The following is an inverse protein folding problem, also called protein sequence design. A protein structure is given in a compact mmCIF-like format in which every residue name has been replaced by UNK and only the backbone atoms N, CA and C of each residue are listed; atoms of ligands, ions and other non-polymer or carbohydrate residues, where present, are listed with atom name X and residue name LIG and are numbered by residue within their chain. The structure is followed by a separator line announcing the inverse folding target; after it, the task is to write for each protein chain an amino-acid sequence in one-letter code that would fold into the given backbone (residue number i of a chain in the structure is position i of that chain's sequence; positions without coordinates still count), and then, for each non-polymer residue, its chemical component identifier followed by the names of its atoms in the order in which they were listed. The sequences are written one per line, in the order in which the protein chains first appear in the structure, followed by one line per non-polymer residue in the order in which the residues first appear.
data_IF_590058545153
#
_entry.id   IF_590058545153
#
_cell.length_a   1.000
_cell.length_b   1.000
_cell.length_c   1.000
_cell.angle_alpha   90.00
_cell.angle_beta   90.00
_cell.angle_gamma   90.00
#
_symmetry.space_group_name_H-M   'P 1'
#
loop_
_entity.id
_entity.type
_entity.pdbx_description
1 polymer ?
#
# COMPACT_ATOMS: atom_id res chain seq x y z
N UNK A 1 3.89 10.46 -1.64
CA UNK A 1 3.37 10.18 -0.72
C UNK A 1 3.26 11.17 0.89
N UNK A 2 2.00 11.85 1.05
CA UNK A 2 2.20 12.79 2.82
C UNK A 2 2.45 11.51 4.01
N UNK A 3 3.17 11.75 4.73
CA UNK A 3 2.70 11.33 6.29
C UNK A 3 2.32 12.35 7.10
N UNK A 4 1.18 11.57 8.34
CA UNK A 4 0.59 11.99 9.71
C UNK A 4 -0.36 10.99 9.75
N UNK A 5 0.45 11.24 11.46
CA UNK A 5 -0.16 9.95 12.78
C UNK A 5 -1.55 9.84 12.79
N UNK A 6 -2.26 9.47 11.16
CA UNK A 6 -3.32 9.35 11.07
C UNK A 6 -3.73 8.40 12.42
N UNK A 7 -4.75 7.87 13.64
CA UNK A 7 -4.86 7.06 14.38
C UNK A 7 -5.51 5.85 13.66
N UNK A 8 -5.82 5.92 12.65
CA UNK A 8 -6.42 4.47 11.94
C UNK A 8 -6.01 3.54 11.31
N UNK A 9 -4.32 4.34 10.66
CA UNK A 9 -3.06 3.54 10.42
C UNK A 9 -2.53 3.28 11.31
N UNK A 10 -2.38 3.50 12.48
CA UNK A 10 -1.58 3.19 14.32
C UNK A 10 -1.82 1.39 14.47
N UNK A 11 -0.53 1.06 14.36
CA UNK A 11 -0.78 -0.76 14.85
C UNK A 11 -1.53 -1.68 13.42
N UNK A 12 -1.59 -0.98 12.23
CA UNK A 12 -1.65 -1.79 11.60
C UNK A 12 -0.16 -3.18 10.77
N UNK A 13 -1.28 -4.11 11.39
CA UNK A 13 -0.23 -5.60 11.05
C UNK A 13 0.52 -5.82 9.58
N UNK A 14 -0.27 -5.12 8.68
CA UNK A 14 -0.16 -5.18 7.43
C UNK A 14 -0.14 -3.88 6.52
N UNK A 15 0.29 -3.92 5.28
CA UNK A 15 0.98 -2.30 4.85
C UNK A 15 -1.13 -1.60 4.69
N UNK A 16 -0.81 -0.64 5.18
CA UNK A 16 -2.43 0.28 5.44
C UNK A 16 -1.73 1.97 5.03
N UNK A 17 -3.05 2.41 4.45
CA UNK A 17 -2.78 3.48 3.79
C UNK A 17 -4.38 4.38 3.66
N UNK A 18 -4.59 5.93 4.08
CA UNK A 18 -6.01 6.57 3.72
C UNK A 18 -5.22 7.21 2.59
N UNK A 19 -6.53 7.43 1.72
CA UNK A 19 -6.96 7.89 0.57
C UNK A 19 -7.74 9.20 0.87
N UNK A 20 -7.28 10.49 0.48
CA UNK A 20 -8.45 11.64 0.52
C UNK A 20 -8.85 11.84 -1.05
N UNK A 21 -10.26 11.72 -1.02
CA UNK A 21 -10.51 11.29 -2.59
C UNK A 21 -11.08 12.61 -3.10
N UNK A 22 -11.35 13.88 -1.81
CA UNK A 22 -11.95 15.40 -2.35
C UNK A 22 -12.02 15.75 -1.18
N UNK A 23 -12.10 17.12 -1.10
CA UNK A 23 -12.51 17.97 -0.11
C UNK A 23 -14.22 18.61 0.09
N UNK A 24 -15.29 18.03 1.11
CA UNK A 24 -16.51 18.36 0.86
C UNK A 24 -16.81 19.97 1.15
N UNK A 25 -15.76 21.05 1.49
CA UNK A 25 -15.68 22.33 1.90
C UNK A 25 -15.46 22.83 0.27
N UNK A 26 -15.14 22.29 -0.25
CA UNK A 26 -15.10 23.07 -1.78
C UNK A 26 -16.23 22.66 -2.62
N UNK A 27 -17.19 23.52 -3.28
CA UNK A 27 -18.83 22.69 -3.57
C UNK A 27 -18.31 22.72 -4.63
N UNK A 28 -16.66 22.75 -5.62
CA UNK A 28 -16.76 22.05 -6.93
C UNK A 28 -16.51 20.54 -7.14
N UNK A 29 -15.86 20.38 -5.78
CA UNK A 29 -15.07 18.61 -5.75
C UNK A 29 -16.55 18.12 -4.83
N UNK A 30 -17.02 18.74 -4.03
CA UNK A 30 -18.34 18.59 -3.37
C UNK A 30 -19.56 17.79 -4.30
N UNK A 31 -19.55 18.99 -5.74
CA UNK A 31 -20.86 18.61 -6.82
C UNK A 31 -19.96 17.21 -7.70
N UNK A 32 -19.08 16.84 -7.58
CA UNK A 32 -18.31 16.40 -8.28
C UNK A 32 -18.13 14.80 -7.82
N UNK A 33 -18.14 14.64 -6.36
CA UNK A 33 -18.41 13.61 -5.41
C UNK A 33 -19.31 13.25 -5.08
N UNK A 34 -20.49 13.94 -5.70
CA UNK A 34 -22.17 13.60 -5.30
C UNK A 34 -22.64 12.83 -7.01
N UNK A 35 -21.43 12.75 -7.64
CA UNK A 35 -22.34 12.10 -8.85
C UNK A 35 -21.35 10.23 -8.76
N UNK A 36 -22.12 9.55 -9.43
CA UNK A 36 -22.21 8.14 -9.50
C UNK A 36 -20.82 7.76 -10.26
N UNK A 37 -20.65 8.92 -11.91
CA UNK A 37 -19.52 8.55 -12.74
C UNK A 37 -18.18 9.00 -12.24
N UNK A 38 -18.24 9.67 -10.91
CA UNK A 38 -16.82 10.39 -10.54
C UNK A 38 -16.32 9.32 -9.46
N UNK A 39 -17.72 8.93 -8.14
CA UNK A 39 -17.32 7.82 -7.70
C UNK A 39 -16.93 6.17 -8.36
N UNK A 40 -17.45 6.22 -9.35
CA UNK A 40 -16.98 5.02 -10.26
C UNK A 40 -15.82 5.24 -11.38
N UNK A 41 -14.99 6.49 -11.07
CA UNK A 41 -13.76 6.53 -11.74
C UNK A 41 -12.36 6.15 -10.91
N UNK A 42 -12.94 6.92 -9.63
CA UNK A 42 -12.12 6.78 -8.26
C UNK A 42 -11.70 5.36 -8.02
N UNK A 43 -13.10 4.83 -7.94
CA UNK A 43 -13.24 3.47 -7.64
C UNK A 43 -12.17 2.60 -8.38
N UNK A 44 -12.50 2.63 -10.06
CA UNK A 44 -11.24 2.14 -10.75
C UNK A 44 -9.89 2.48 -10.84
N UNK A 45 -9.72 3.61 -10.60
CA UNK A 45 -8.25 4.42 -10.14
C UNK A 45 -7.47 3.81 -9.12
N UNK A 46 -8.58 3.65 -7.67
CA UNK A 46 -7.93 2.50 -6.31
C UNK A 46 -7.63 1.49 -6.58
N UNK A 47 -8.17 0.80 -7.47
CA UNK A 47 -8.82 -0.69 -7.82
C UNK A 47 -7.40 -1.21 -8.43
N UNK A 48 -7.35 -0.54 -9.92
CA UNK A 48 -5.98 -0.44 -10.73
C UNK A 48 -4.63 -0.67 -10.06
N UNK A 49 -4.78 0.56 -8.98
CA UNK A 49 -3.31 0.73 -8.08
C UNK A 49 -3.39 -0.15 -7.21
N UNK A 50 -4.40 -0.70 -6.32
CA UNK A 50 -3.96 -2.22 -5.22
C UNK A 50 -3.74 -2.85 -6.05
N UNK A 51 -4.40 -3.69 -7.50
CA UNK A 51 -4.40 -4.79 -8.04
C UNK A 51 -2.97 -4.72 -8.48
N UNK A 52 -1.81 -3.20 -8.96
CA UNK A 52 -0.47 -3.22 -9.29
C UNK A 52 0.26 -3.83 -8.14
N UNK A 53 -0.29 -2.64 -6.93
CA UNK A 53 0.48 -2.95 -5.73
C UNK A 53 0.64 -4.83 -4.85
N UNK A 54 -0.83 -5.55 -5.35
CA UNK A 54 -0.50 -6.63 -5.11
C UNK A 54 0.30 -7.79 -5.72
N UNK A 55 0.50 -7.25 -6.84
CA UNK A 55 1.53 -8.54 -7.73
C UNK A 55 2.72 -7.95 -7.37
N UNK A 56 3.35 -6.54 -7.47
CA UNK A 56 4.85 -6.19 -6.82
C UNK A 56 4.68 -6.97 -5.47
N UNK A 57 3.99 -6.53 -4.74
CA UNK A 57 3.69 -7.32 -3.26
C UNK A 57 4.21 -8.80 -3.62
N UNK A 58 3.25 -9.35 -4.21
CA UNK A 58 3.50 -11.13 -4.41
C UNK A 58 5.18 -11.49 -4.99
N UNK A 59 5.41 -10.73 -5.56
CA UNK A 59 6.71 -11.27 -6.46
C UNK A 59 7.74 -10.56 -5.54
N UNK A 60 8.01 -9.40 -4.54
CA UNK A 60 9.00 -9.50 -3.90
C UNK A 60 8.76 -10.19 -2.81
N UNK A 61 7.99 -10.91 -2.27
CA UNK A 61 7.59 -12.06 -1.18
C UNK A 61 7.99 -13.25 -1.48
N UNK A 62 7.69 -13.49 -3.30
CA UNK A 62 8.28 -15.25 -3.35
C UNK A 62 9.85 -14.70 -3.73
N UNK A 63 10.56 -13.37 -4.01
CA UNK A 63 11.83 -13.34 -4.38
C UNK A 63 12.83 -13.33 -2.53
N UNK A 64 12.30 -13.32 -1.61
CA UNK A 64 12.45 -12.77 -0.28
C UNK A 64 12.47 -14.44 0.31
N UNK A 65 11.24 -15.23 0.12
CA UNK A 65 11.24 -16.92 0.41
C UNK A 65 12.22 -17.66 -0.54
N UNK A 66 12.68 -16.98 -1.90
CA UNK A 66 13.77 -18.31 -2.31
C UNK A 66 15.08 -17.91 -2.61
N UNK A 67 15.25 -16.56 -1.98
CA UNK A 67 16.64 -16.07 -1.74
C UNK A 67 17.46 -17.48 -0.84
N UNK A 68 18.74 -17.83 -1.19
CA UNK A 68 19.27 -18.49 -0.73
C UNK A 68 20.19 -18.56 0.63
N UNK A 69 19.62 -18.98 1.65
CA UNK A 69 20.00 -18.81 3.20
C UNK A 69 21.62 -18.29 3.17
N UNK A 70 21.85 -17.42 3.59
CA UNK A 70 23.17 -16.78 3.73
C UNK A 70 23.81 -17.82 3.87
N UNK A 71 25.01 -18.65 3.95
CA UNK A 71 25.49 -19.74 4.50
C UNK A 71 26.43 -18.76 5.49
N UNK A 72 26.08 -19.21 6.74
CA UNK A 72 26.79 -18.58 8.32
C UNK A 72 28.52 -19.17 8.00
N UNK A 73 28.80 -17.89 8.31
CA UNK A 73 30.15 -18.42 8.39
C UNK A 73 30.85 -19.76 8.87
N UNK A 74 31.35 -20.48 8.49
CA UNK A 74 32.17 -21.90 9.09
C UNK A 74 32.54 -21.37 10.64
N UNK A 75 32.18 -21.91 12.11
CA UNK A 75 32.50 -22.05 12.67
C UNK A 75 34.60 -22.50 12.75
N UNK A 76 35.21 -21.21 13.30
CA UNK A 76 36.58 -21.61 13.36
C UNK A 76 36.82 -22.48 14.24
N UNK A 77 37.69 -23.73 14.38
CA UNK A 77 38.13 -24.12 14.80
C UNK A 77 39.21 -24.41 16.14
N UNK A 78 38.65 -24.38 17.41
CA UNK A 78 39.12 -24.32 18.48
C UNK A 78 40.83 -24.64 18.92
N UNK A 79 42.08 -23.82 19.16
CA UNK A 79 42.59 -24.13 19.91
C UNK A 79 42.85 -23.19 21.09
#
# INVERSE_FOLDING_TARGET
VKQAGFYVLGGAAMPAILIEIGFLTNRKEEKKLGTAEHREALARAIYTGLAEYKRRYDQRMRTAQSAPARSAPASLPSR
#
